data_IF_143224952507
#
_entry.id   IF_143224952507
#
_cell.length_a   1.000
_cell.length_b   1.000
_cell.length_c   1.000
_cell.angle_alpha   90.00
_cell.angle_beta   90.00
_cell.angle_gamma   90.00
#
_symmetry.space_group_name_H-M   'P 1'
#
loop_
_entity.id
_entity.type
_entity.pdbx_description
1 polymer ?
#
# COMPACT_ATOMS: atom_id res chain seq x y z
N UNK A 1 5.62 13.55 13.07
CA UNK A 1 4.89 12.52 11.72
C UNK A 1 6.37 11.79 11.07
N UNK A 2 6.38 10.80 10.96
CA UNK A 2 7.29 9.67 9.78
C UNK A 2 7.14 10.16 8.30
N UNK A 3 6.08 10.55 7.91
CA UNK A 3 5.38 11.04 6.78
C UNK A 3 6.04 12.68 6.72
N UNK A 4 7.08 12.55 5.65
CA UNK A 4 7.75 13.77 5.52
C UNK A 4 7.60 14.88 4.08
N UNK A 5 6.70 14.34 3.34
CA UNK A 5 6.29 14.94 2.34
C UNK A 5 5.36 16.34 2.12
N UNK A 6 6.00 17.36 1.59
CA UNK A 6 5.53 18.97 1.91
C UNK A 6 4.15 19.87 1.12
N UNK A 7 3.93 18.78 0.15
CA UNK A 7 2.85 19.18 -0.71
C UNK A 7 1.34 19.02 0.10
N UNK A 8 1.18 18.48 0.84
CA UNK A 8 -0.06 18.40 1.67
C UNK A 8 0.34 18.87 3.58
N UNK A 9 -0.14 19.95 4.04
CA UNK A 9 -0.33 20.60 5.16
C UNK A 9 -0.32 19.24 6.36
N UNK A 10 -1.30 18.09 6.04
CA UNK A 10 -1.66 16.94 6.74
C UNK A 10 -1.58 16.04 6.41
N UNK A 11 -1.85 15.03 7.05
CA UNK A 11 -1.60 13.50 7.06
C UNK A 11 -2.67 12.84 5.45
N UNK A 12 -1.41 12.38 3.95
CA UNK A 12 -2.13 12.09 3.11
C UNK A 12 -2.49 11.07 3.87
N UNK A 13 -3.04 9.84 2.20
CA UNK A 13 -4.28 9.13 2.81
C UNK A 13 -3.56 7.57 2.39
N UNK A 14 -2.76 7.19 1.54
CA UNK A 14 -2.46 6.12 1.45
C UNK A 14 -0.87 6.28 2.20
N UNK A 15 -0.18 5.42 2.87
CA UNK A 15 1.07 5.11 3.30
C UNK A 15 1.85 4.27 2.42
N UNK A 16 1.37 3.19 2.68
CA UNK A 16 1.56 1.59 1.16
C UNK A 16 0.74 1.34 0.63
N UNK A 17 0.39 0.41 -0.79
CA UNK A 17 -0.13 -0.28 -1.55
C UNK A 17 0.14 -1.57 -1.74
N UNK A 18 -1.10 -2.49 -2.56
CA UNK A 18 -0.62 -3.89 -2.76
C UNK A 18 -1.62 -3.70 -4.12
N UNK A 19 -2.21 -4.77 -4.86
CA UNK A 19 -2.77 -4.64 -5.70
C UNK A 19 -3.98 -4.16 -5.59
N UNK A 20 -4.76 -3.77 -6.65
CA UNK A 20 -6.12 -3.50 -6.71
C UNK A 20 -7.23 -3.37 -7.87
N UNK A 21 -6.32 -3.25 -8.96
CA UNK A 21 -7.51 -3.44 -10.09
C UNK A 21 -8.16 -5.20 -10.72
N UNK A 22 -9.45 -4.46 -10.63
CA UNK A 22 -10.17 -5.87 -10.60
C UNK A 22 -9.81 -6.54 -12.02
N UNK A 23 -8.92 -5.97 -13.12
CA UNK A 23 -8.65 -6.82 -14.53
C UNK A 23 -6.88 -7.07 -13.38
N UNK A 24 -6.14 -7.09 -12.94
CA UNK A 24 -5.43 -7.81 -12.14
C UNK A 24 -5.34 -8.43 -11.17
N UNK A 25 -6.98 -8.45 -10.60
CA UNK A 25 -7.19 -8.77 -9.26
C UNK A 25 -6.91 -10.11 -8.71
N UNK A 26 -7.34 -10.36 -7.13
CA UNK A 26 -7.25 -11.95 -6.72
C UNK A 26 -8.37 -12.75 -6.84
N UNK A 27 -8.10 -14.00 -7.04
CA UNK A 27 -9.10 -14.78 -7.22
C UNK A 27 -9.42 -15.03 -6.05
N UNK A 28 -10.79 -14.67 -5.60
CA UNK A 28 -11.62 -14.90 -4.41
C UNK A 28 -13.02 -16.24 -4.56
N UNK A 29 -12.98 -16.71 -3.80
CA UNK A 29 -13.88 -18.20 -4.27
C UNK A 29 -15.38 -17.60 -2.91
N UNK A 30 -15.97 -17.34 -3.88
CA UNK A 30 -17.64 -16.73 -3.28
C UNK A 30 -18.78 -18.16 -3.32
N UNK A 31 -19.22 -18.60 -1.86
CA UNK A 31 -20.10 -19.91 -2.18
C UNK A 31 -21.27 -19.02 -1.98
N UNK A 32 -22.04 -17.91 -2.19
CA UNK A 32 -22.50 -17.31 -1.93
C UNK A 32 -23.22 -16.32 -2.93
N UNK A 33 -22.29 -16.15 -3.98
CA UNK A 33 -22.82 -15.65 -5.21
C UNK A 33 -24.06 -16.19 -5.86
N UNK A 34 -24.39 -15.68 -7.21
CA UNK A 34 -25.20 -16.36 -7.65
C UNK A 34 -24.74 -17.88 -8.04
N UNK A 35 -23.62 -17.85 -8.50
CA UNK A 35 -23.20 -19.06 -8.92
C UNK A 35 -21.81 -19.60 -7.95
N UNK A 36 -21.80 -20.87 -7.15
CA UNK A 36 -20.34 -20.86 -6.64
C UNK A 36 -19.46 -21.57 -7.21
N UNK A 37 -18.43 -20.31 -7.06
CA UNK A 37 -17.14 -20.51 -7.76
C UNK A 37 -15.98 -19.10 -7.54
N UNK A 38 -14.82 -19.34 -8.34
CA UNK A 38 -13.58 -18.35 -8.23
C UNK A 38 -13.88 -17.16 -8.66
N UNK A 39 -13.84 -16.22 -8.51
CA UNK A 39 -14.12 -14.93 -9.13
C UNK A 39 -12.55 -14.04 -9.02
N UNK A 40 -12.95 -13.04 -9.90
CA UNK A 40 -11.81 -11.62 -9.60
C UNK A 40 -12.15 -10.48 -9.16
N UNK A 41 -11.38 -10.63 -7.74
CA UNK A 41 -12.04 -8.98 -7.42
C UNK A 41 -10.88 -7.93 -7.02
N UNK A 42 -10.56 -6.54 -7.36
CA UNK A 42 -10.00 -5.66 -7.33
C UNK A 42 -10.53 -4.67 -5.94
N UNK A 43 -9.62 -3.81 -6.04
CA UNK A 43 -10.29 -2.69 -4.91
C UNK A 43 -8.93 -2.64 -3.78
N UNK A 44 -9.08 -1.18 -3.45
CA UNK A 44 -8.14 -1.48 -2.18
C UNK A 44 -9.01 -1.85 -0.88
N UNK A 45 -10.12 -2.47 -1.00
CA UNK A 45 -10.45 -3.78 -0.06
C UNK A 45 -9.54 -4.89 -0.44
N UNK A 46 -9.49 -5.01 -1.57
CA UNK A 46 -8.29 -6.38 -1.51
C UNK A 46 -7.24 -6.10 -1.47
N UNK A 47 -6.43 -5.02 -1.30
CA UNK A 47 -5.40 -4.83 -1.08
C UNK A 47 -4.96 -4.48 0.96
N UNK A 48 -6.21 -4.02 1.31
CA UNK A 48 -5.50 -3.94 2.84
C UNK A 48 -5.60 -5.21 3.32
N UNK A 49 -6.78 -6.69 3.33
CA UNK A 49 -5.90 -7.57 3.96
C UNK A 49 -4.18 -8.17 3.17
N UNK A 50 -3.60 -8.40 2.06
CA UNK A 50 -2.84 -8.34 1.82
C UNK A 50 -1.94 -7.40 2.85
N UNK A 51 -1.98 -6.26 3.14
CA UNK A 51 -0.70 -5.79 3.86
C UNK A 51 -0.94 -6.44 5.47
N UNK A 52 -2.05 -6.78 5.69
CA UNK A 52 -2.53 -7.21 7.14
C UNK A 52 -1.87 -8.39 7.01
N UNK A 53 -1.62 -9.32 6.40
CA UNK A 53 -0.82 -10.17 6.02
C UNK A 53 0.57 -10.45 5.85
N UNK A 54 0.95 -9.10 5.61
CA UNK A 54 2.29 -8.76 5.53
C UNK A 54 2.75 -8.27 6.54
N UNK A 55 1.96 -7.81 7.67
CA UNK A 55 2.51 -7.01 9.04
C UNK A 55 2.30 -8.21 9.67
N UNK A 56 1.56 -9.16 9.32
CA UNK A 56 0.91 -10.61 10.22
C UNK A 56 2.85 -11.20 10.44
N UNK A 57 2.90 -11.63 9.28
CA UNK A 57 4.22 -12.38 8.60
C UNK A 57 5.70 -12.08 8.91
N UNK A 58 5.55 -10.13 9.21
CA UNK A 58 6.35 -9.56 9.73
C UNK A 58 6.79 -9.50 11.05
N UNK A 59 5.79 -10.39 11.79
CA UNK A 59 5.94 -10.81 13.91
C UNK A 59 5.60 -9.52 14.72
N UNK A 60 5.69 -9.94 15.50
CA UNK A 60 4.96 -8.96 16.97
C UNK A 60 6.30 -7.94 16.47
N UNK A 61 5.32 -6.43 16.28
CA UNK A 61 6.33 -5.03 16.58
C UNK A 61 6.93 -5.34 18.37
N UNK A 62 8.42 -4.60 17.61
CA UNK A 62 8.71 -4.37 19.61
C UNK A 62 7.67 -3.54 20.80
N UNK A 63 8.07 -3.68 21.40
CA UNK A 63 7.14 -3.01 22.80
C UNK A 63 7.67 -1.80 22.37
N UNK A 64 6.69 -0.71 22.50
CA UNK A 64 6.79 0.64 22.45
C UNK A 64 7.09 1.24 20.82
N UNK A 65 6.82 0.15 19.82
CA UNK A 65 7.23 1.20 18.30
C UNK A 65 5.93 1.13 17.75
N UNK A 66 5.89 2.10 16.89
CA UNK A 66 5.15 2.30 15.87
C UNK A 66 4.98 1.95 14.64
N UNK A 67 4.04 0.84 14.41
CA UNK A 67 4.23 -0.35 13.35
C UNK A 67 4.21 0.76 11.88
N UNK A 68 3.13 1.52 11.62
CA UNK A 68 2.80 2.58 10.83
C UNK A 68 4.37 3.02 10.33
N UNK A 69 4.81 3.33 11.15
CA UNK A 69 6.77 3.91 10.83
C UNK A 69 7.57 3.65 10.23
N UNK A 70 7.11 1.63 10.13
CA UNK A 70 8.40 0.67 9.33
C UNK A 70 8.22 1.01 7.99
N UNK A 71 7.54 1.06 7.12
CA UNK A 71 7.79 1.01 5.58
C UNK A 71 8.40 2.83 4.91
N UNK A 72 8.28 3.53 6.12
CA UNK A 72 8.50 5.15 5.96
C UNK A 72 10.08 4.90 6.24
N UNK A 73 10.73 3.86 7.12
CA UNK A 73 12.00 4.05 7.60
C UNK A 73 12.53 2.88 6.62
N UNK A 74 11.92 2.58 5.54
CA UNK A 74 12.50 1.57 4.33
C UNK A 74 12.18 1.79 3.11
N UNK A 75 11.92 2.97 2.87
CA UNK A 75 11.29 4.03 1.53
C UNK A 75 12.43 3.88 0.77
N UNK A 76 12.70 3.69 -0.59
CA UNK A 76 13.31 4.03 -1.31
C UNK A 76 14.48 2.67 -1.47
N UNK A 77 14.74 1.96 -0.65
CA UNK A 77 15.57 1.08 -0.49
C UNK A 77 14.85 -0.57 -1.37
N UNK A 78 15.32 -1.58 -1.14
CA UNK A 78 14.75 -3.11 -1.84
C UNK A 78 13.86 -3.29 -1.33
N UNK A 79 13.54 -3.16 -0.30
CA UNK A 79 12.51 -3.56 0.97
C UNK A 79 10.91 -2.97 0.21
N UNK A 80 10.87 -2.01 -0.64
CA UNK A 80 9.81 -1.81 -1.24
C UNK A 80 9.60 -1.74 -2.71
N UNK A 81 8.58 -2.00 -3.27
CA UNK A 81 8.71 -1.71 -5.19
C UNK A 81 8.10 -0.67 -5.04
N UNK A 82 8.70 0.40 -5.55
CA UNK A 82 8.60 2.09 -5.54
C UNK A 82 7.70 1.94 -6.92
N UNK A 83 6.53 2.54 -7.06
CA UNK A 83 5.80 2.61 -7.77
C UNK A 83 5.58 4.25 -8.69
N UNK A 84 6.26 4.59 -9.79
CA UNK A 84 7.23 5.11 -10.48
C UNK A 84 5.41 6.11 -11.59
N UNK A 85 4.47 5.76 -11.90
CA UNK A 85 3.97 5.96 -12.86
C UNK A 85 2.53 5.30 -12.88
N UNK A 86 1.63 6.49 -13.05
CA UNK A 86 0.20 6.45 -13.04
C UNK A 86 -0.43 7.51 -12.17
N UNK A 87 -1.65 7.83 -12.54
CA UNK A 87 -2.62 8.52 -11.68
C UNK A 87 -3.67 8.27 -11.26
N UNK A 88 -4.58 8.80 -10.10
CA UNK A 88 -5.62 8.41 -9.37
C UNK A 88 -6.33 9.48 -9.54
N UNK A 89 -6.17 10.54 -10.19
CA UNK A 89 -6.88 11.77 -10.42
C UNK A 89 -6.31 13.16 -10.63
N UNK A 90 -6.89 14.24 -10.40
CA UNK A 90 -5.87 15.29 -10.72
C UNK A 90 -5.98 16.56 -9.17
N UNK A 91 -4.75 16.83 -8.63
CA UNK A 91 -4.18 17.38 -8.03
C UNK A 91 -3.07 19.34 -8.58
N UNK A 92 -3.76 20.19 -7.23
CA UNK A 92 -2.86 21.30 -7.66
C UNK A 92 -1.25 21.09 -7.45
N UNK A 93 -1.56 20.17 -6.60
CA UNK A 93 0.42 19.76 -6.26
C UNK A 93 0.34 17.49 -6.43
N UNK A 94 0.84 17.88 -8.08
CA UNK A 94 0.76 16.50 -9.07
C UNK A 94 1.30 15.82 -8.08
N UNK A 95 1.92 15.36 -7.09
CA UNK A 95 2.46 14.15 -6.71
C UNK A 95 1.54 13.50 -5.57
N UNK A 96 0.56 14.69 -5.44
CA UNK A 96 -0.63 13.77 -4.34
C UNK A 96 -1.58 12.88 -5.25
N UNK A 97 -1.57 12.88 -6.74
CA UNK A 97 -2.54 12.32 -7.59
C UNK A 97 -1.91 11.60 -8.88
N UNK A 98 -0.48 11.85 -8.70
CA UNK A 98 0.19 11.11 -9.69
C UNK A 98 1.43 10.40 -9.21
N UNK A 99 1.53 9.27 -9.48
CA UNK A 99 2.73 8.53 -9.09
C UNK A 99 4.08 8.98 -9.73
N UNK A 100 5.59 8.65 -8.62
CA UNK A 100 6.72 9.37 -8.88
C UNK A 100 7.69 8.54 -8.18
N UNK A 101 9.06 9.01 -8.79
CA UNK A 101 10.03 8.30 -7.49
C UNK A 101 9.89 9.03 -6.35
N UNK A 102 10.08 8.14 -5.00
CA UNK A 102 10.02 8.04 -3.66
C UNK A 102 8.11 8.26 -3.05
N UNK A 103 8.40 8.99 -2.56
CA UNK A 103 6.54 9.27 -1.71
C UNK A 103 5.68 9.85 -2.98
N UNK A 104 4.43 9.00 -3.24
CA UNK A 104 3.25 9.59 -3.81
C UNK A 104 1.98 9.62 -3.16
N UNK A 105 0.76 10.22 -3.52
CA UNK A 105 -0.13 10.32 -2.92
C UNK A 105 -1.19 9.09 -3.11
N UNK A 106 -1.01 8.18 -5.01
CA UNK A 106 -1.67 7.45 -5.23
C UNK A 106 -1.70 5.87 -4.43
N UNK A 107 0.49 5.56 -4.01
CA UNK A 107 0.64 4.49 -3.82
C UNK A 107 1.41 5.24 -2.38
N UNK A 108 1.79 5.59 -2.01
CA UNK A 108 2.15 5.83 -0.90
C UNK A 108 4.09 5.74 -0.86
N UNK A 109 4.99 4.86 0.07
CA UNK A 109 6.48 4.61 0.08
C UNK A 109 6.05 3.53 -1.23
N UNK A 110 4.72 2.70 -1.86
CA UNK A 110 4.98 1.66 -2.58
C UNK A 110 4.23 0.27 -2.23
N UNK A 111 4.76 -0.69 -2.76
CA UNK A 111 4.38 -1.88 -2.53
C UNK A 111 5.34 -3.09 -1.49
N UNK A 112 5.14 -3.74 -0.74
CA UNK A 112 5.80 -4.74 0.24
C UNK A 112 6.75 -5.54 -0.69
N UNK A 113 8.17 -5.22 -0.83
CA UNK A 113 9.25 -6.53 -1.43
C UNK A 113 9.79 -7.52 0.02
N UNK A 114 8.75 -8.59 0.16
CA UNK A 114 8.77 -9.73 1.34
C UNK A 114 8.03 -8.77 2.60
N UNK A 115 9.07 -8.58 3.85
CA UNK A 115 8.36 -8.36 5.17
C UNK A 115 9.14 -7.22 6.09
N UNK A 116 10.22 -7.08 4.93
CA UNK A 116 11.91 -6.34 5.95
C UNK A 116 11.12 -5.12 6.04
N UNK A 117 9.97 -4.21 5.26
CA UNK A 117 10.06 -3.03 5.96
C UNK A 117 8.68 -2.80 6.91
N UNK A 118 8.06 -3.91 7.44
CA UNK A 118 7.02 -4.36 8.20
C UNK A 118 7.05 -4.94 9.26
N UNK A 119 8.66 -4.75 9.31
CA UNK A 119 8.84 -5.78 11.09
C UNK A 119 9.86 -4.68 11.81
N UNK A 120 9.83 -4.29 12.96
CA UNK A 120 10.59 -3.98 13.74
C UNK A 120 10.34 -4.00 15.19
#
# INVERSE_FOLDING_TARGET
SWQTDTGCAKRTVADVSAVADPATGVSVYDSYGVTAGFYTFGGTSASSPIIAGVYALGGTPSSGSYPAKFPYAKAGTAALNDVTTGSNGTCSTSYLCTARAGYDGPTGVGTPEGVSAFTG
#
